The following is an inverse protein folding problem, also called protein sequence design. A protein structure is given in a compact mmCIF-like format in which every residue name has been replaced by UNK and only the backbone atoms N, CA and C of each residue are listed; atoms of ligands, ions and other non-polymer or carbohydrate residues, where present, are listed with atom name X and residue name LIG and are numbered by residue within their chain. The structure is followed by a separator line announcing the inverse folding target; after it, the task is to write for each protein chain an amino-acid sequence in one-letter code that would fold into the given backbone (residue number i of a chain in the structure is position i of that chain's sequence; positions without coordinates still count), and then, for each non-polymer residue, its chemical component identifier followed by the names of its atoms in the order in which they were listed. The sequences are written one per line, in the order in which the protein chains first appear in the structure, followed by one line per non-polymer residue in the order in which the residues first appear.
data_IF_792388658111
#
_entry.id   IF_792388658111
#
_cell.length_a   1.000
_cell.length_b   1.000
_cell.length_c   1.000
_cell.angle_alpha   90.00
_cell.angle_beta   90.00
_cell.angle_gamma   90.00
#
_symmetry.space_group_name_H-M   'P 1'
#
loop_
_entity.id
_entity.type
_entity.pdbx_description
1 polymer ?
#
# COMPACT_ATOMS: atom_id res chain seq x y z
N UNK A 1 29.64 6.48 4.25
CA UNK A 1 29.81 6.01 5.47
C UNK A 1 31.86 4.94 5.52
N UNK A 2 32.32 5.62 5.65
CA UNK A 2 33.81 5.24 5.87
C UNK A 2 34.07 4.65 7.35
N UNK A 3 35.18 3.29 7.66
CA UNK A 3 35.77 2.80 8.35
C UNK A 3 37.71 2.33 7.59
N UNK A 4 38.24 2.03 8.70
CA UNK A 4 39.43 1.44 8.84
C UNK A 4 39.47 0.05 9.00
N UNK A 5 40.18 -0.75 8.49
CA UNK A 5 40.50 -2.10 9.39
C UNK A 5 41.43 -2.10 9.94
N UNK A 6 41.20 -2.89 11.08
CA UNK A 6 42.34 -3.23 12.44
C UNK A 6 43.31 -4.12 11.79
N UNK A 7 44.47 -4.48 12.10
CA UNK A 7 45.75 -5.82 12.02
C UNK A 7 45.08 -7.12 11.62
N UNK A 8 43.64 -7.29 12.33
CA UNK A 8 43.25 -8.56 11.49
C UNK A 8 42.01 -8.24 10.09
N UNK A 9 42.19 -7.19 9.65
CA UNK A 9 41.71 -7.20 8.52
C UNK A 9 39.89 -6.59 8.63
N UNK A 10 39.39 -6.47 9.66
CA UNK A 10 38.07 -6.27 10.62
C UNK A 10 38.33 -4.94 10.60
N UNK A 11 37.02 -4.51 9.86
CA UNK A 11 36.05 -3.25 10.45
C UNK A 11 34.74 -3.27 10.86
N UNK A 12 33.97 -2.38 11.47
CA UNK A 12 32.91 -2.45 12.10
C UNK A 12 32.40 -0.82 11.77
N UNK A 13 31.42 -1.12 10.90
CA UNK A 13 30.89 0.39 9.92
C UNK A 13 29.10 0.55 11.12
N UNK A 14 29.30 1.27 11.40
CA UNK A 14 27.57 1.85 11.35
C UNK A 14 26.41 2.35 10.70
N UNK A 15 25.80 1.77 10.06
CA UNK A 15 25.42 2.38 8.82
C UNK A 15 23.74 2.76 9.72
N UNK A 16 23.38 4.23 9.59
CA UNK A 16 21.86 4.55 9.71
C UNK A 16 21.22 5.23 8.58
N UNK A 17 19.78 4.86 8.38
CA UNK A 17 18.93 5.15 7.47
C UNK A 17 17.56 6.20 7.85
N UNK A 18 18.29 7.37 7.58
CA UNK A 18 17.58 8.32 7.78
C UNK A 18 16.24 7.78 6.65
N UNK A 19 14.81 7.66 7.16
CA UNK A 19 14.15 7.26 6.11
C UNK A 19 13.18 8.71 6.21
N UNK A 20 12.56 9.18 5.39
CA UNK A 20 11.50 10.24 5.43
C UNK A 20 10.36 9.21 6.09
N UNK A 21 9.45 10.25 6.56
CA UNK A 21 8.26 9.66 7.40
C UNK A 21 7.00 9.09 6.49
N UNK A 22 7.23 8.94 5.25
CA UNK A 22 6.21 7.78 4.16
C UNK A 22 6.79 6.70 3.81
N UNK A 23 8.01 5.91 3.82
CA UNK A 23 8.30 4.61 3.65
C UNK A 23 6.90 3.91 2.61
N UNK A 24 6.69 3.41 1.55
CA UNK A 24 5.16 3.03 1.14
C UNK A 24 5.87 1.87 1.65
N UNK A 25 6.35 0.78 2.59
CA UNK A 25 6.29 -0.05 3.17
C UNK A 25 7.26 -1.28 3.26
N UNK A 26 8.08 -2.36 3.07
CA UNK A 26 8.85 -2.67 3.35
C UNK A 26 10.32 -2.56 2.36
N UNK A 27 11.56 -2.23 2.63
CA UNK A 27 12.61 -1.86 1.76
C UNK A 27 13.44 -2.92 1.58
N UNK A 28 14.43 -2.55 0.18
CA UNK A 28 15.44 -3.33 0.07
C UNK A 28 16.28 -2.89 0.28
N UNK A 29 17.60 -2.37 1.15
CA UNK A 29 18.54 -2.15 1.23
C UNK A 29 19.88 -2.56 0.09
N UNK A 30 20.37 -1.87 -0.47
CA UNK A 30 21.63 -2.42 -0.71
C UNK A 30 22.41 -1.91 -0.43
N UNK A 31 23.96 -2.75 -0.25
CA UNK A 31 25.14 -2.07 0.34
C UNK A 31 25.92 -2.23 -0.68
N UNK A 32 26.92 -1.51 -0.96
CA UNK A 32 27.94 -1.87 -1.68
C UNK A 32 29.27 -1.22 -0.73
N UNK A 33 30.06 -2.35 -0.53
CA UNK A 33 31.74 -2.02 0.22
C UNK A 33 32.23 -2.26 -0.66
N UNK A 34 33.44 -0.99 -0.19
CA UNK A 34 34.55 -0.87 -1.17
C UNK A 34 35.78 -1.25 -0.24
N UNK A 35 36.37 -2.15 -0.10
CA UNK A 35 37.56 -2.18 0.71
C UNK A 35 39.31 -1.84 -0.48
N UNK A 36 39.48 -0.68 0.19
CA UNK A 36 41.15 0.37 -0.53
C UNK A 36 42.03 -0.52 0.16
N UNK A 37 42.98 -0.52 -0.71
CA UNK A 37 44.44 -1.01 -0.61
C UNK A 37 45.00 0.14 -0.19
N UNK A 38 46.53 0.14 0.43
CA UNK A 38 47.32 1.11 0.30
C UNK A 38 47.82 1.55 -1.27
N UNK A 39 47.69 0.70 -1.89
CA UNK A 39 48.41 0.66 -3.53
C UNK A 39 47.01 1.60 -4.35
N UNK A 40 46.58 2.28 -3.95
CA UNK A 40 44.79 2.41 -4.60
C UNK A 40 44.37 1.33 -5.22
N UNK A 41 44.39 0.14 -5.31
CA UNK A 41 43.34 -0.77 -5.74
C UNK A 41 42.12 -1.07 -4.78
N UNK A 42 41.44 -1.69 -4.74
CA UNK A 42 40.12 -2.05 -4.46
C UNK A 42 39.13 -3.16 -4.76
N UNK A 43 38.94 -3.63 -3.59
CA UNK A 43 37.55 -4.78 -3.89
C UNK A 43 36.17 -4.11 -3.67
N UNK A 44 35.47 -4.96 -4.30
CA UNK A 44 33.81 -4.63 -4.41
C UNK A 44 33.13 -5.59 -3.94
N UNK A 45 32.47 -5.61 -2.86
CA UNK A 45 31.43 -6.65 -2.47
C UNK A 45 29.92 -5.78 -2.37
N UNK A 46 28.44 -6.22 -2.57
CA UNK A 46 27.25 -6.15 -2.95
C UNK A 46 26.72 -6.97 -1.77
N UNK A 47 25.90 -6.20 -1.20
CA UNK A 47 24.99 -7.20 -0.37
C UNK A 47 23.63 -6.35 -0.41
N UNK A 48 22.47 -7.15 -0.50
CA UNK A 48 21.59 -6.93 -0.19
C UNK A 48 20.29 -6.99 0.93
N UNK A 49 19.54 -6.23 2.00
CA UNK A 49 19.15 -6.79 2.89
C UNK A 49 17.61 -6.29 2.87
N UNK A 50 16.54 -6.79 3.68
CA UNK A 50 15.36 -6.13 3.84
C UNK A 50 15.61 -5.24 4.75
N UNK A 51 15.07 -4.04 4.82
CA UNK A 51 15.03 -3.24 6.23
C UNK A 51 13.25 -3.14 6.09
N UNK A 52 12.56 -3.48 7.14
CA UNK A 52 11.16 -2.90 7.87
C UNK A 52 11.44 -1.62 8.62
N UNK A 53 10.74 -0.43 7.83
CA UNK A 53 10.86 0.60 8.46
C UNK A 53 9.82 1.08 10.02
N UNK A 54 8.99 -0.03 9.57
CA UNK A 54 7.17 -0.17 10.49
C UNK A 54 7.67 -1.57 11.12
N UNK A 55 6.99 -1.67 12.24
CA UNK A 55 6.70 -2.76 13.10
C UNK A 55 5.89 -3.71 12.82
N UNK A 56 4.86 -3.00 12.24
CA UNK A 56 3.56 -3.92 11.36
C UNK A 56 2.97 -2.95 10.43
N UNK A 57 2.50 -4.04 9.72
CA UNK A 57 2.23 -3.34 7.79
C UNK A 57 0.52 -3.67 8.16
N UNK A 58 -0.60 -2.80 7.95
CA UNK A 58 -1.85 -3.01 8.12
C UNK A 58 -1.67 -3.47 5.92
N UNK A 59 -2.69 -4.29 5.71
CA UNK A 59 -3.27 -5.08 4.80
C UNK A 59 -4.53 -4.64 4.00
N UNK A 60 -4.96 -4.85 2.66
CA UNK A 60 -6.21 -4.93 2.55
C UNK A 60 -5.88 -5.65 1.05
N UNK A 61 -7.61 -6.34 1.22
CA UNK A 61 -7.70 -7.36 0.17
C UNK A 61 -9.67 -7.03 -0.23
N UNK A 62 -9.27 -6.56 -1.76
CA UNK A 62 -10.52 -6.00 -2.25
C UNK A 62 -11.62 -7.67 -2.36
N UNK A 63 -13.03 -7.44 -2.46
CA UNK A 63 -13.66 -8.23 -2.81
C UNK A 63 -14.04 -8.50 -4.47
N UNK A 64 -13.62 -7.18 -5.06
CA UNK A 64 -13.55 -7.34 -6.34
C UNK A 64 -12.20 -9.06 -7.01
N UNK A 65 -13.50 -10.12 -7.94
CA UNK A 65 -12.41 -10.81 -8.38
C UNK A 65 -11.93 -10.05 -9.77
N UNK A 66 -10.49 -10.62 -10.20
CA UNK A 66 -10.18 -10.02 -11.57
C UNK A 66 -11.51 -9.79 -12.68
N UNK A 67 -11.42 -8.87 -13.14
CA UNK A 67 -12.74 -8.05 -14.10
C UNK A 67 -14.04 -8.37 -13.66
N UNK A 68 -14.23 -8.60 -12.21
CA UNK A 68 -15.44 -8.16 -12.21
C UNK A 68 -15.99 -6.62 -11.52
N UNK A 69 -16.76 -6.07 -11.90
CA UNK A 69 -16.51 -4.85 -11.53
C UNK A 69 -17.69 -4.90 -10.34
N UNK A 70 -18.00 -3.53 -9.14
CA UNK A 70 -18.78 -3.96 -8.13
C UNK A 70 -19.83 -3.13 -8.48
N UNK A 71 -20.66 -3.45 -7.79
CA UNK A 71 -22.38 -2.45 -8.42
C UNK A 71 -22.75 -1.54 -6.95
N UNK A 72 -23.46 -0.27 -7.49
CA UNK A 72 -23.59 0.47 -6.74
C UNK A 72 -24.84 -0.02 -6.13
N UNK A 73 -25.64 0.16 -4.88
CA UNK A 73 -26.43 -0.94 -4.32
C UNK A 73 -26.23 -1.71 -3.25
N UNK A 74 -25.50 -2.56 -3.83
CA UNK A 74 -24.79 -4.07 -3.07
C UNK A 74 -23.81 -3.65 -1.96
N UNK A 75 -23.75 -4.53 -1.00
CA UNK A 75 -23.21 -4.48 0.00
C UNK A 75 -21.75 -5.47 -0.03
N UNK A 76 -20.36 -4.80 0.06
CA UNK A 76 -19.45 -5.53 -0.27
C UNK A 76 -18.88 -5.59 1.30
N UNK A 77 -17.91 -7.24 1.18
CA UNK A 77 -17.09 -7.08 2.38
C UNK A 77 -15.78 -7.08 1.96
N UNK A 78 -14.82 -6.33 2.55
CA UNK A 78 -13.46 -6.16 2.43
C UNK A 78 -13.05 -6.95 3.57
N UNK A 79 -11.93 -7.40 3.40
CA UNK A 79 -10.75 -8.06 4.29
C UNK A 79 -9.87 -7.15 4.63
N UNK A 80 -9.09 -6.77 5.87
CA UNK A 80 -8.00 -6.53 6.27
C UNK A 80 -7.25 -7.26 7.03
N UNK A 81 -5.55 -7.10 7.17
CA UNK A 81 -5.19 -7.82 8.15
C UNK A 81 -4.21 -6.86 8.65
N UNK A 82 -3.35 -7.54 9.74
CA UNK A 82 -2.33 -6.90 10.15
C UNK A 82 -1.39 -7.96 10.37
N UNK A 83 -0.10 -7.86 10.34
CA UNK A 83 1.32 -8.48 10.52
C UNK A 83 2.24 -8.01 10.80
N UNK A 84 3.47 -8.22 10.97
CA UNK A 84 4.62 -8.17 11.55
C UNK A 84 5.36 -8.10 10.50
N UNK A 85 7.01 -7.63 10.48
CA UNK A 85 8.04 -7.16 9.43
C UNK A 85 7.85 -9.04 9.17
N UNK A 86 7.71 -10.19 9.60
CA UNK A 86 7.89 -11.45 9.52
C UNK A 86 6.89 -12.02 8.67
N UNK A 87 5.38 -11.18 8.58
CA UNK A 87 4.41 -11.55 8.07
C UNK A 87 3.76 -12.72 9.08
N UNK A 88 4.09 -12.25 10.43
CA UNK A 88 3.10 -13.14 11.65
C UNK A 88 1.64 -12.42 11.72
N UNK A 89 1.03 -12.84 12.06
CA UNK A 89 -0.64 -12.07 12.18
C UNK A 89 -0.41 -11.67 13.59
N UNK A 90 -1.21 -10.35 13.40
CA UNK A 90 -1.08 -9.08 14.86
C UNK A 90 -2.65 -9.22 15.41
N UNK A 91 -2.84 -9.61 16.08
CA UNK A 91 -4.48 -9.55 16.93
C UNK A 91 -4.72 -8.07 17.74
N UNK A 92 -5.74 -7.90 18.10
CA UNK A 92 -6.12 -6.39 17.91
C UNK A 92 -5.60 -5.39 17.82
N UNK A 93 -5.03 -5.74 16.65
CA UNK A 93 -4.98 -4.40 15.87
C UNK A 93 -5.97 -3.09 15.62
N UNK A 94 -5.87 -2.05 16.07
CA UNK A 94 -6.81 -1.30 15.93
C UNK A 94 -6.25 -0.40 14.17
N UNK A 95 -7.02 -0.37 12.84
CA UNK A 95 -6.84 0.06 11.79
C UNK A 95 -7.91 0.70 11.66
N UNK A 96 -7.06 2.13 10.72
CA UNK A 96 -8.39 3.26 10.33
C UNK A 96 -8.68 2.78 9.08
N UNK A 97 -9.64 2.78 8.72
CA UNK A 97 -10.31 2.59 7.18
C UNK A 97 -11.15 4.28 6.40
N UNK A 98 -10.48 4.67 5.78
CA UNK A 98 -10.92 5.50 5.34
C UNK A 98 -11.05 5.59 3.09
N UNK A 99 -12.32 6.23 3.32
CA UNK A 99 -12.94 5.95 1.76
C UNK A 99 -12.68 7.09 1.31
N UNK A 100 -12.53 7.70 0.19
CA UNK A 100 -12.43 8.82 -0.69
C UNK A 100 -12.48 8.20 -2.04
N UNK A 101 -13.31 9.26 -2.71
CA UNK A 101 -13.97 9.40 -3.95
C UNK A 101 -12.58 10.00 -4.88
N UNK A 102 -12.32 9.26 -5.79
CA UNK A 102 -11.67 10.09 -7.07
C UNK A 102 -12.33 10.62 -8.05
N UNK A 103 -12.19 11.86 -7.93
CA UNK A 103 -12.23 12.68 -9.04
C UNK A 103 -11.49 12.66 -10.64
N UNK A 104 -11.46 12.76 -11.94
CA UNK A 104 -11.06 12.55 -13.15
C UNK A 104 -10.08 13.42 -13.35
N UNK A 105 -10.40 14.89 -12.97
CA UNK A 105 -9.33 16.26 -12.76
C UNK A 105 -7.97 16.03 -12.26
N UNK A 106 -7.88 14.99 -11.53
CA UNK A 106 -7.01 14.93 -10.41
C UNK A 106 -5.59 14.10 -10.70
N UNK A 107 -6.29 13.26 -11.87
CA UNK A 107 -5.06 12.53 -12.72
C UNK A 107 -4.14 13.32 -13.60
N UNK A 108 -4.90 14.21 -14.04
CA UNK A 108 -3.68 14.56 -14.95
C UNK A 108 -2.84 16.24 -14.15
N UNK A 109 -2.93 16.45 -12.74
CA UNK A 109 -2.27 17.62 -11.86
C UNK A 109 -1.50 17.07 -11.50
N UNK A 110 -1.11 15.61 -10.99
CA UNK A 110 -0.11 14.58 -10.20
C UNK A 110 0.75 14.10 -10.88
N UNK A 111 1.85 15.20 -11.59
CA UNK A 111 2.82 14.86 -12.24
C UNK A 111 3.90 14.51 -11.47
N UNK A 112 4.00 14.11 -10.49
CA UNK A 112 4.72 13.22 -9.58
C UNK A 112 4.35 12.69 -7.79
N UNK A 113 3.41 13.08 -7.52
CA UNK A 113 3.15 12.88 -5.77
C UNK A 113 1.89 11.92 -6.02
N UNK A 114 2.56 10.23 -5.94
CA UNK A 114 1.53 9.05 -5.42
C UNK A 114 0.14 9.82 -4.99
N UNK A 115 -0.57 8.45 -4.57
CA UNK A 115 -1.86 8.41 -3.84
C UNK A 115 -2.05 8.54 -2.45
N UNK A 116 -0.63 8.66 -2.09
CA UNK A 116 -0.17 9.14 -0.58
C UNK A 116 -0.36 10.22 -0.28
N UNK A 117 0.01 11.16 -1.07
CA UNK A 117 -0.37 12.77 -1.01
C UNK A 117 -1.78 13.14 -1.51
N UNK A 118 -2.25 12.54 -1.83
CA UNK A 118 -3.86 12.39 -2.39
C UNK A 118 -4.71 12.23 -0.76
N UNK A 119 -4.34 11.40 -0.15
CA UNK A 119 -4.58 11.21 1.22
C UNK A 119 -4.34 12.31 2.02
N UNK A 120 -2.99 12.89 2.16
CA UNK A 120 -2.18 14.24 2.82
C UNK A 120 -3.13 15.50 2.40
N UNK A 121 -3.39 15.67 1.36
CA UNK A 121 -4.04 16.92 1.30
C UNK A 121 -5.39 17.12 1.57
N UNK A 122 -5.04 18.41 2.65
CA UNK A 122 -6.46 19.12 3.49
C UNK A 122 -7.62 18.86 3.04
N UNK A 123 -7.94 19.33 1.40
CA UNK A 123 -8.98 19.38 0.22
C UNK A 123 -10.04 18.34 0.22
N UNK A 124 -9.54 16.25 0.70
CA UNK A 124 -9.72 15.56 0.33
C UNK A 124 -10.34 14.95 2.08
N UNK A 125 -11.69 15.28 1.62
CA UNK A 125 -12.65 14.44 2.85
C UNK A 125 -12.79 13.41 2.51
N UNK A 126 -12.73 12.61 3.37
CA UNK A 126 -13.43 11.06 3.46
C UNK A 126 -14.74 10.82 3.17
N UNK A 127 -15.01 10.17 2.28
CA UNK A 127 -16.52 10.16 2.33
C UNK A 127 -17.33 9.14 3.11
N UNK A 128 -16.84 7.94 3.73
CA UNK A 128 -16.80 7.09 4.79
C UNK A 128 -15.39 6.85 5.23
N UNK A 129 -15.64 6.20 6.84
CA UNK A 129 -14.88 6.25 7.91
C UNK A 129 -15.07 5.38 8.93
N UNK A 130 -14.16 4.03 8.83
CA UNK A 130 -14.88 2.91 9.67
C UNK A 130 -13.08 3.02 10.58
N UNK A 131 -13.61 2.41 11.65
CA UNK A 131 -12.57 1.65 12.50
C UNK A 131 -12.84 0.30 12.59
N UNK A 132 -11.72 -0.32 12.31
CA UNK A 132 -11.65 -2.16 12.23
C UNK A 132 -10.36 -2.42 13.20
N UNK A 133 -11.07 -3.43 14.22
CA UNK A 133 -9.74 -4.07 14.91
C UNK A 133 -9.36 -5.71 14.37
N UNK A 134 -8.71 -6.10 14.48
CA UNK A 134 -8.52 -7.54 13.61
C UNK A 134 -8.32 -8.70 15.03
N UNK A 135 -8.97 -9.52 14.74
CA UNK A 135 -9.07 -10.77 15.58
C UNK A 135 -7.64 -12.07 16.08
N UNK A 136 -7.92 -12.60 16.44
CA UNK A 136 -6.63 -13.49 17.12
C UNK A 136 -5.62 -13.94 15.49
N UNK A 137 -6.44 -13.73 14.64
CA UNK A 137 -5.67 -14.69 13.31
C UNK A 137 -5.12 -13.38 12.39
N UNK A 138 -5.24 -11.94 13.13
CA UNK A 138 -4.74 -10.69 12.68
C UNK A 138 -5.41 -9.99 11.44
N UNK A 139 -6.91 -10.46 11.25
CA UNK A 139 -7.82 -10.07 10.31
C UNK A 139 -8.81 -9.46 10.76
N UNK A 140 -9.50 -8.92 10.11
CA UNK A 140 -10.65 -7.92 10.40
C UNK A 140 -11.38 -7.87 9.01
N UNK A 141 -12.59 -7.31 8.82
CA UNK A 141 -13.69 -6.95 7.77
C UNK A 141 -14.56 -5.53 8.13
N UNK A 142 -15.04 -5.28 6.84
CA UNK A 142 -15.72 -4.24 6.91
C UNK A 142 -16.66 -4.15 5.87
N UNK A 143 -17.66 -3.52 6.24
CA UNK A 143 -18.83 -3.72 4.86
C UNK A 143 -19.10 -1.95 4.36
N UNK A 144 -18.70 -2.21 2.99
CA UNK A 144 -18.27 -0.80 2.22
C UNK A 144 -19.25 -1.07 0.72
N UNK A 145 -20.69 0.05 0.70
CA UNK A 145 -21.60 0.48 -0.12
C UNK A 145 -22.05 1.54 -0.60
N UNK A 146 -22.62 1.66 -1.61
CA UNK A 146 -22.59 3.39 -2.25
C UNK A 146 -24.50 3.02 -2.81
N UNK A 147 -25.14 4.34 -2.58
CA UNK A 147 -26.21 4.19 -3.30
C UNK A 147 -26.40 4.68 -4.94
N UNK A 148 -27.11 4.18 -5.47
CA UNK A 148 -27.02 3.97 -6.84
C UNK A 148 -26.51 5.07 -7.68
N UNK A 149 -26.68 6.32 -7.20
CA UNK A 149 -26.17 7.96 -7.71
C UNK A 149 -24.64 7.81 -7.86
N UNK A 150 -24.08 7.10 -6.43
CA UNK A 150 -22.90 7.58 -6.09
C UNK A 150 -21.42 6.67 -6.60
N UNK A 151 -21.94 5.92 -7.91
CA UNK A 151 -21.23 5.16 -9.02
C UNK A 151 -19.33 6.40 -8.92
N UNK A 152 -18.92 5.27 -9.60
CA UNK A 152 -17.33 5.90 -10.01
C UNK A 152 -16.19 5.26 -8.84
N UNK A 153 -14.86 5.46 -9.25
CA UNK A 153 -13.93 5.41 -8.51
C UNK A 153 -13.77 5.57 -6.89
N UNK A 154 -13.11 4.81 -6.19
CA UNK A 154 -13.05 5.29 -5.10
C UNK A 154 -11.52 4.70 -4.46
N UNK A 155 -10.48 4.99 -3.74
CA UNK A 155 -9.42 5.01 -2.97
C UNK A 155 -9.80 4.24 -1.55
N UNK A 156 -9.37 3.00 -1.07
CA UNK A 156 -9.96 2.76 -0.04
C UNK A 156 -8.33 2.87 0.86
N UNK A 157 -8.00 3.28 1.87
CA UNK A 157 -7.14 3.67 2.43
C UNK A 157 -7.28 2.85 4.09
N UNK A 158 -5.93 1.96 4.15
CA UNK A 158 -6.25 1.12 5.59
C UNK A 158 -4.93 1.61 5.91
N UNK A 159 -4.76 1.94 7.60
CA UNK A 159 -3.84 2.69 8.68
C UNK A 159 -3.95 1.90 9.85
N UNK A 160 -2.53 1.46 9.97
CA UNK A 160 -2.24 1.19 11.24
C UNK A 160 -1.96 2.16 12.21
N UNK A 161 -3.04 2.46 13.42
CA UNK A 161 -3.05 3.65 14.36
C UNK A 161 -1.35 3.50 14.93
N UNK A 162 -0.83 2.93 15.61
CA UNK A 162 0.11 2.59 16.11
C UNK A 162 1.75 2.50 15.35
N UNK A 163 1.80 1.73 14.59
CA UNK A 163 2.49 1.25 13.56
C UNK A 163 2.71 2.64 12.29
N UNK A 164 2.17 3.04 11.99
CA UNK A 164 1.24 4.66 11.15
C UNK A 164 1.58 3.81 9.62
N UNK A 165 1.89 2.63 9.32
CA UNK A 165 1.90 2.39 8.12
C UNK A 165 0.39 2.16 7.65
N UNK A 166 0.42 2.11 6.18
CA UNK A 166 -0.69 2.45 5.38
C UNK A 166 -0.74 2.30 4.10
N UNK A 167 -1.86 1.48 3.45
CA UNK A 167 -1.80 0.54 2.54
C UNK A 167 -3.02 1.03 2.00
N UNK A 168 -3.51 0.89 0.42
CA UNK A 168 -4.98 0.98 0.21
C UNK A 168 -4.88 0.30 -1.60
N UNK A 169 -6.15 0.47 -1.80
CA UNK A 169 -6.86 -0.28 -3.00
C UNK A 169 -7.88 0.71 -3.22
N UNK A 170 -7.74 0.71 -5.25
CA UNK A 170 -9.06 1.19 -5.67
C UNK A 170 -10.09 0.22 -6.24
N UNK A 171 -11.01 0.84 -6.16
CA UNK A 171 -12.46 0.24 -6.52
C UNK A 171 -13.00 1.42 -6.79
N UNK A 172 -13.34 0.36 -8.20
CA UNK A 172 -14.75 0.99 -9.36
C UNK A 172 -16.16 0.30 -9.20
N UNK A 173 -16.89 1.33 -8.61
CA UNK A 173 -18.22 0.82 -8.54
C UNK A 173 -18.95 1.28 -9.51
N UNK A 174 -19.85 0.11 -10.15
CA UNK A 174 -20.89 1.20 -11.43
C UNK A 174 -22.70 1.17 -11.28
N UNK A 175 -22.78 1.61 -11.98
CA UNK A 175 -24.34 1.58 -11.77
C UNK A 175 -24.66 0.11 -11.85
N UNK A 176 -25.93 -0.40 -10.90
CA UNK A 176 -26.26 -1.81 -11.55
C UNK A 176 -27.21 -2.14 -13.13
N UNK A 177 -27.48 -0.87 -13.57
CA UNK A 177 -28.56 -0.89 -15.13
C UNK A 177 -27.51 -0.54 -16.16
N UNK A 178 -26.24 -1.03 -16.33
CA UNK A 178 -25.03 -1.28 -17.05
C UNK A 178 -24.92 -2.22 -17.89
N UNK A 179 -25.81 -3.44 -17.07
CA UNK A 179 -25.65 -5.02 -17.30
C UNK A 179 -26.44 -5.11 -18.78
N UNK A 180 -26.79 -4.40 -19.39
CA UNK A 180 -27.18 -4.26 -20.80
C UNK A 180 -26.97 -4.05 -21.53
N UNK A 181 -25.30 -3.07 -21.57
CA UNK A 181 -24.57 -2.77 -23.19
C UNK A 181 -23.48 -3.30 -23.20
N UNK A 182 -23.16 -5.04 -22.85
CA UNK A 182 -22.18 -5.72 -23.53
C UNK A 182 -22.67 -6.11 -25.07
N UNK A 183 -22.22 -5.42 -25.88
CA UNK A 183 -22.15 -5.61 -27.24
C UNK A 183 -22.72 -6.67 -27.41
N UNK A 184 -23.69 -7.20 -27.70
CA UNK A 184 -23.97 -8.16 -28.64
C UNK A 184 -24.03 -7.46 -30.23
N UNK A 185 -22.83 -7.14 -30.63
CA UNK A 185 -22.44 -7.35 -31.73
C UNK A 185 -22.17 -8.73 -32.27
N UNK A 186 -23.08 -9.31 -32.66
CA UNK A 186 -23.58 -10.81 -33.40
C UNK A 186 -23.56 -10.23 -34.70
N UNK A 187 -22.26 -10.28 -35.49
CA UNK A 187 -21.95 -9.98 -36.77
C UNK A 187 -22.51 -11.53 -37.56
N UNK A 188 -24.10 -11.43 -37.73
CA UNK A 188 -24.66 -12.27 -38.75
C UNK A 188 -24.10 -11.31 -40.15
N UNK A 189 -23.22 -11.75 -40.56
CA UNK A 189 -23.22 -11.82 -42.69
C UNK A 189 -23.54 -13.37 -42.66
N UNK A 190 -24.55 -13.25 -43.06
CA UNK A 190 -25.03 -13.95 -44.54
C UNK A 190 -23.83 -14.44 -45.76
#
# INVERSE_FOLDING_TARGET
ISGVTNERGDATVQARFELGSTAPGMLLANLVTRVYEESGDFSIDADRMLYSPYRRYAGIKSPQKDKEQLNTGTNYTYEVASVDYLGKPQANTELDVKVYKVYWYWWWDSNSSGLANYVSDSYNKPVKTFAVRTDGDGRGTFQLSFPDKEWGTYFISVKDKESKHSTGVMSYFDWPYNEGRRNTDGSESA
#
